data_IF_154839643508
#
_entry.id   IF_154839643508
#
_cell.length_a   1.000
_cell.length_b   1.000
_cell.length_c   1.000
_cell.angle_alpha   90.00
_cell.angle_beta   90.00
_cell.angle_gamma   90.00
#
_symmetry.space_group_name_H-M   'P 1'
#
loop_
_entity.id
_entity.type
_entity.pdbx_description
1 polymer ?
#
# COMPACT_ATOMS: atom_id res chain seq x y z
N UNK A 1 10.27 -3.99 -6.87
CA UNK A 1 9.38 -2.82 -6.85
C UNK A 1 10.15 -1.99 -5.65
N UNK A 2 9.98 -0.49 -5.37
CA UNK A 2 10.52 0.55 -4.28
C UNK A 2 9.32 0.98 -3.82
N UNK A 3 8.91 0.64 -2.98
CA UNK A 3 7.78 1.20 -1.93
C UNK A 3 7.77 2.22 -1.05
N UNK A 4 8.97 2.08 -0.37
CA UNK A 4 8.83 2.94 0.73
C UNK A 4 8.68 4.48 0.54
N UNK A 5 8.19 5.23 0.89
CA UNK A 5 7.92 6.84 0.90
C UNK A 5 6.97 7.21 0.29
N UNK A 6 5.95 5.73 -0.51
CA UNK A 6 5.28 6.18 -1.73
C UNK A 6 3.89 6.17 -1.28
N UNK A 7 2.46 7.04 -1.56
CA UNK A 7 1.44 7.47 -1.06
C UNK A 7 0.52 6.63 -1.61
N UNK A 8 -0.20 6.22 -0.84
CA UNK A 8 -1.49 5.35 -1.16
C UNK A 8 -2.56 6.05 -0.64
N UNK A 9 -3.62 5.79 -1.17
CA UNK A 9 -5.37 5.78 -0.82
C UNK A 9 -5.88 4.72 -0.49
N UNK A 10 -6.05 4.67 1.23
CA UNK A 10 -7.15 3.67 1.76
C UNK A 10 -8.13 4.23 1.88
N UNK A 11 -9.68 2.93 1.68
CA UNK A 11 -10.91 3.56 1.11
C UNK A 11 -11.47 3.82 2.55
N UNK A 12 -10.52 3.32 3.67
CA UNK A 12 -11.52 3.60 5.25
C UNK A 12 -10.58 4.84 5.75
N UNK A 13 -9.32 4.85 5.22
CA UNK A 13 -8.29 6.00 6.09
C UNK A 13 -7.85 6.79 5.30
N UNK A 14 -8.45 7.23 4.23
CA UNK A 14 -8.18 7.70 3.06
C UNK A 14 -6.41 7.92 2.56
N UNK A 15 -5.85 9.19 2.31
CA UNK A 15 -4.07 9.12 1.98
C UNK A 15 -3.25 8.99 3.21
N UNK A 16 -2.51 7.87 2.56
CA UNK A 16 -1.24 7.77 3.65
C UNK A 16 -0.20 7.37 3.10
N UNK A 17 0.82 7.53 3.75
CA UNK A 17 2.58 7.42 2.81
C UNK A 17 2.79 6.08 3.59
N UNK A 18 3.82 5.00 2.65
CA UNK A 18 4.30 3.96 3.49
C UNK A 18 5.88 4.00 4.04
N UNK A 19 5.56 3.85 5.20
CA UNK A 19 6.93 4.12 6.18
C UNK A 19 7.40 2.73 6.40
N UNK A 20 7.31 1.32 6.01
CA UNK A 20 8.21 0.31 6.16
C UNK A 20 7.01 -0.58 5.51
N UNK A 21 8.10 -1.76 5.43
CA UNK A 21 7.71 -3.58 4.86
C UNK A 21 8.95 -4.01 5.40
N UNK A 22 7.61 -5.17 6.23
CA UNK A 22 8.43 -5.87 6.46
C UNK A 22 7.62 -7.37 7.34
N UNK A 23 8.15 -8.61 7.03
CA UNK A 23 7.18 -9.65 6.73
C UNK A 23 5.95 -9.99 6.01
N UNK A 24 5.85 -9.59 4.61
CA UNK A 24 4.68 -9.72 4.15
C UNK A 24 3.76 -8.20 4.40
N UNK A 25 4.49 -7.05 4.83
CA UNK A 25 3.04 -6.43 5.46
C UNK A 25 3.93 -5.06 5.18
N UNK A 26 3.05 -4.02 5.08
CA UNK A 26 3.38 -2.86 5.00
C UNK A 26 3.14 -2.33 6.04
N UNK A 27 3.38 -0.87 6.70
CA UNK A 27 3.48 0.04 7.81
C UNK A 27 3.07 1.73 7.01
N UNK A 28 1.89 2.14 7.46
CA UNK A 28 1.35 3.17 6.43
C UNK A 28 1.01 4.18 7.18
N UNK A 29 1.34 5.57 7.52
CA UNK A 29 1.07 6.82 8.31
C UNK A 29 0.09 7.06 7.77
N UNK A 30 -1.06 7.25 8.17
CA UNK A 30 -2.53 7.90 7.77
C UNK A 30 -2.55 9.53 8.99
N UNK A 31 -1.49 9.85 9.06
CA UNK A 31 -1.24 11.21 9.95
C UNK A 31 -2.40 11.30 11.51
N UNK A 32 -2.10 12.04 11.94
CA UNK A 32 -2.73 12.21 13.59
C UNK A 32 -3.99 11.39 13.81
N UNK A 33 -5.07 11.67 12.76
CA UNK A 33 -6.31 11.07 13.37
C UNK A 33 -6.21 9.56 13.40
N UNK A 34 -5.56 8.65 12.23
CA UNK A 34 -5.72 7.95 12.34
C UNK A 34 -4.81 6.95 12.62
N UNK A 35 -3.50 7.54 12.82
CA UNK A 35 -2.32 6.96 13.19
C UNK A 35 -1.83 6.07 11.90
N UNK A 36 -0.78 5.56 12.32
CA UNK A 36 -0.52 4.18 11.54
C UNK A 36 -1.09 2.62 11.55
N UNK A 37 -0.66 2.22 10.68
CA UNK A 37 -1.77 0.67 10.27
C UNK A 37 -1.03 -0.07 9.80
N UNK A 38 -1.12 -1.23 9.94
CA UNK A 38 -0.37 -2.41 9.17
C UNK A 38 -0.93 -2.91 8.36
N UNK A 39 -1.13 -3.72 6.90
CA UNK A 39 -1.41 -4.01 5.73
C UNK A 39 -0.92 -5.34 5.65
N UNK A 40 -1.73 -6.25 5.26
CA UNK A 40 -0.93 -7.60 4.27
C UNK A 40 -0.35 -7.12 3.10
N UNK A 41 0.63 -7.22 2.24
CA UNK A 41 0.98 -7.18 1.33
C UNK A 41 1.73 -8.49 0.51
N UNK A 42 1.16 -8.41 -0.87
CA UNK A 42 0.88 -7.13 -1.90
C UNK A 42 -0.40 -7.02 -1.62
N UNK A 43 -1.62 -8.15 -0.76
CA UNK A 43 -2.76 -8.67 -0.65
C UNK A 43 -3.87 -7.26 -0.71
N UNK A 44 -3.24 -6.24 0.34
CA UNK A 44 -4.39 -4.94 0.94
C UNK A 44 -4.59 -4.43 -0.71
N UNK A 45 -3.40 -4.10 -1.71
CA UNK A 45 -3.84 -3.47 -3.07
C UNK A 45 -5.03 -4.19 -3.82
N UNK A 46 -5.30 -5.33 -3.97
CA UNK A 46 -6.62 -5.95 -4.80
C UNK A 46 -7.46 -5.67 -4.38
N UNK A 47 -8.08 -4.57 -3.50
CA UNK A 47 -9.25 -4.14 -3.19
C UNK A 47 -9.08 -2.78 -2.39
N UNK A 48 -8.57 -3.06 -1.12
CA UNK A 48 -8.77 -1.76 -0.35
C UNK A 48 -7.72 -0.48 -0.35
N UNK A 49 -6.73 -0.77 -1.08
CA UNK A 49 -5.69 0.50 -1.21
C UNK A 49 -5.12 0.37 -3.04
N UNK A 50 -5.08 1.66 -3.05
CA UNK A 50 -4.20 2.23 -4.32
C UNK A 50 -2.98 2.64 -3.84
N UNK A 51 -2.24 2.54 -4.47
CA UNK A 51 -0.92 3.29 -5.06
C UNK A 51 -0.83 4.77 -5.71
N UNK A 52 -0.89 6.34 -5.02
CA UNK A 52 -1.21 6.87 -6.14
C UNK A 52 -0.32 7.52 -7.05
N UNK A 53 0.71 6.48 -7.45
CA UNK A 53 2.08 6.13 -8.26
C UNK A 53 0.55 5.47 -9.76
N UNK A 54 0.54 6.16 -10.86
CA UNK A 54 -0.42 4.55 -11.50
C UNK A 54 0.44 4.05 -11.93
N UNK A 55 1.82 3.76 -12.65
CA UNK A 55 2.79 3.07 -13.18
C UNK A 55 3.08 2.12 -11.95
N UNK A 56 3.37 2.37 -10.63
CA UNK A 56 3.73 1.70 -9.62
C UNK A 56 2.38 0.71 -9.46
N UNK A 57 1.20 1.54 -9.29
CA UNK A 57 -0.12 0.64 -9.31
C UNK A 57 -0.14 -0.70 -10.35
N UNK A 58 0.15 -0.17 -11.59
CA UNK A 58 0.25 -1.32 -12.86
C UNK A 58 1.29 -2.13 -12.13
N UNK A 59 2.44 -2.13 -12.48
CA UNK A 59 3.84 -3.61 -11.70
C UNK A 59 3.19 -4.15 -10.82
N UNK A 60 2.52 -3.19 -9.74
CA UNK A 60 2.25 -4.26 -8.42
C UNK A 60 1.00 -5.13 -8.94
N UNK A 61 0.11 -4.64 -9.49
CA UNK A 61 -1.39 -5.64 -10.73
C UNK A 61 -0.66 -6.77 -10.98
N UNK A 62 0.16 -6.27 -11.90
CA UNK A 62 0.67 -7.68 -12.65
C UNK A 62 1.75 -8.17 -11.70
N UNK A 63 2.47 -7.56 -10.63
CA UNK A 63 2.67 -9.01 -9.93
C UNK A 63 1.58 -9.94 -8.86
N UNK A 64 0.90 -9.16 -8.60
CA UNK A 64 -0.15 -9.78 -8.04
C UNK A 64 -0.76 -11.06 -8.69
N UNK A 65 -0.96 -10.80 -9.87
CA UNK A 65 -1.99 -11.23 -10.70
C UNK A 65 -0.81 -12.68 -11.22
N UNK A 66 0.37 -12.97 -11.39
CA UNK A 66 1.26 -13.84 -11.60
C UNK A 66 1.15 -14.57 -10.37
N UNK A 67 0.84 -14.28 -9.11
CA UNK A 67 1.20 -14.90 -7.93
C UNK A 67 -0.07 -15.74 -7.31
N UNK A 68 -1.39 -15.38 -8.38
CA UNK A 68 -2.43 -16.42 -8.09
C UNK A 68 -2.67 -17.00 -8.92
#
# INVERSE_FOLDING_TARGET
MRIMDKKVVHKRFGMGSIIGLKDNKIYVSFGKIFGDKIFPYPEVFAGDMKMMDEDLQEELMEDIGRSI
#
